data_IF_151197269814
#
_entry.id   IF_151197269814
#
_cell.length_a   1.000
_cell.length_b   1.000
_cell.length_c   1.000
_cell.angle_alpha   90.00
_cell.angle_beta   90.00
_cell.angle_gamma   90.00
#
_symmetry.space_group_name_H-M   'P 1'
#
loop_
_entity.id
_entity.type
_entity.pdbx_description
1 polymer ?
#
# COMPACT_ATOMS: atom_id res chain seq x y z
N UNK A 1 22.65 -34.11 31.55
CA UNK A 1 20.82 -33.64 30.70
C UNK A 1 20.74 -33.29 29.55
N UNK A 2 20.60 -34.22 28.64
CA UNK A 2 20.42 -33.97 27.56
C UNK A 2 19.82 -32.91 26.69
N UNK A 3 18.81 -32.19 27.34
CA UNK A 3 17.33 -31.10 27.46
C UNK A 3 18.25 -29.81 26.99
N UNK A 4 19.15 -29.47 27.86
CA UNK A 4 19.90 -27.93 27.47
C UNK A 4 21.51 -28.03 26.36
N UNK A 5 21.40 -29.12 25.62
CA UNK A 5 22.66 -29.33 24.77
C UNK A 5 21.96 -28.85 23.29
N UNK A 6 20.85 -29.09 23.15
CA UNK A 6 20.15 -29.33 21.91
C UNK A 6 18.88 -27.67 21.20
N UNK A 7 19.41 -27.11 22.70
CA UNK A 7 18.55 -25.54 22.69
C UNK A 7 19.20 -24.63 21.75
N UNK A 8 18.91 -24.35 20.80
CA UNK A 8 19.51 -23.59 19.82
C UNK A 8 18.95 -21.59 19.93
N UNK A 9 17.43 -21.73 20.07
CA UNK A 9 16.81 -20.63 19.68
C UNK A 9 15.82 -20.21 20.57
N UNK A 10 15.75 -20.91 22.21
CA UNK A 10 14.89 -20.35 23.35
C UNK A 10 15.85 -19.56 24.27
N UNK A 11 15.57 -18.00 24.29
CA UNK A 11 16.90 -17.43 25.28
C UNK A 11 16.29 -18.24 26.75
N UNK A 12 17.57 -18.58 27.97
CA UNK A 12 17.61 -18.62 28.69
C UNK A 12 18.30 -17.96 29.87
N UNK A 13 18.03 -17.66 31.06
CA UNK A 13 18.83 -17.15 31.70
C UNK A 13 18.67 -18.00 33.38
N UNK A 14 19.89 -18.51 33.56
CA UNK A 14 19.31 -19.16 35.10
C UNK A 14 19.70 -18.39 36.30
N UNK A 15 18.72 -18.44 37.72
CA UNK A 15 19.01 -17.64 38.75
C UNK A 15 19.21 -18.23 39.86
N UNK A 16 19.75 -18.22 41.06
CA UNK A 16 19.81 -18.59 42.01
C UNK A 16 18.32 -18.78 42.80
N UNK A 17 17.89 -19.72 43.98
CA UNK A 17 16.70 -19.32 45.09
C UNK A 17 16.33 -17.77 44.98
N UNK A 18 17.01 -16.71 44.97
CA UNK A 18 17.12 -15.62 45.58
C UNK A 18 16.94 -14.85 44.06
N UNK A 19 16.76 -15.37 42.85
CA UNK A 19 16.15 -14.30 41.82
C UNK A 19 17.70 -13.64 41.04
N UNK A 20 18.53 -14.33 41.36
CA UNK A 20 19.88 -13.47 41.05
C UNK A 20 20.57 -14.16 40.07
N UNK A 21 21.13 -13.76 38.59
CA UNK A 21 21.27 -14.33 37.79
C UNK A 21 22.97 -14.92 38.34
N UNK A 22 23.16 -16.20 38.19
CA UNK A 22 24.22 -16.88 38.12
C UNK A 22 25.23 -17.25 37.03
N UNK A 23 24.85 -16.03 36.27
CA UNK A 23 26.02 -15.82 35.40
C UNK A 23 25.70 -16.94 34.07
N UNK A 24 24.61 -17.83 34.16
CA UNK A 24 24.72 -19.03 33.35
C UNK A 24 23.53 -18.35 32.47
N UNK A 25 23.54 -18.32 30.97
CA UNK A 25 22.26 -18.04 30.04
C UNK A 25 22.91 -18.74 28.88
N UNK A 26 22.04 -19.21 28.09
CA UNK A 26 21.83 -19.34 26.51
C UNK A 26 20.94 -18.92 25.78
N UNK A 27 21.63 -18.50 24.27
CA UNK A 27 20.77 -17.88 23.42
C UNK A 27 20.31 -16.11 23.34
N UNK A 28 21.34 -15.82 24.24
CA UNK A 28 21.50 -13.85 24.73
C UNK A 28 22.70 -13.77 23.77
N UNK A 29 22.42 -12.71 22.79
CA UNK A 29 23.35 -12.15 21.84
C UNK A 29 24.02 -10.77 23.36
N UNK A 30 25.42 -11.13 23.63
CA UNK A 30 26.40 -10.31 24.53
C UNK A 30 27.18 -9.39 23.56
N UNK A 31 27.02 -9.53 22.42
CA UNK A 31 27.98 -8.87 21.60
C UNK A 31 28.25 -7.20 21.50
N UNK A 32 29.58 -6.70 22.07
CA UNK A 32 29.31 -5.28 22.47
C UNK A 32 28.98 -4.75 23.60
N UNK A 33 28.16 -5.77 24.57
CA UNK A 33 28.12 -5.36 25.65
C UNK A 33 29.08 -5.42 26.88
N UNK A 34 28.99 -4.14 27.92
CA UNK A 34 30.17 -3.51 28.53
C UNK A 34 30.25 -4.13 29.61
N UNK A 35 28.34 -4.43 30.10
CA UNK A 35 27.97 -5.03 31.55
C UNK A 35 27.05 -6.08 31.17
N UNK A 36 27.31 -7.52 30.91
CA UNK A 36 26.58 -8.33 31.19
C UNK A 36 25.45 -8.67 32.37
N UNK A 37 26.03 -7.83 33.58
CA UNK A 37 24.74 -7.97 34.37
C UNK A 37 23.98 -7.18 34.41
N UNK A 38 24.57 -5.62 34.15
CA UNK A 38 23.14 -5.25 33.88
C UNK A 38 21.73 -6.36 32.71
N UNK A 39 22.85 -6.30 31.77
CA UNK A 39 22.10 -7.14 30.88
C UNK A 39 21.08 -8.13 31.25
N UNK A 40 21.91 -8.90 32.08
CA UNK A 40 20.93 -10.05 32.09
C UNK A 40 19.85 -9.76 33.14
N UNK A 41 20.03 -8.47 34.18
CA UNK A 41 18.83 -8.06 34.80
C UNK A 41 17.65 -7.77 33.99
N UNK A 42 18.11 -6.65 33.24
CA UNK A 42 16.94 -6.20 32.19
C UNK A 42 16.62 -7.50 31.67
N UNK A 43 16.95 -8.43 31.17
CA UNK A 43 16.40 -9.50 30.14
C UNK A 43 15.82 -10.48 31.30
N UNK A 44 16.14 -10.60 32.37
CA UNK A 44 15.13 -11.28 33.46
C UNK A 44 14.03 -11.51 33.49
N UNK A 45 13.59 -9.34 33.78
CA UNK A 45 12.78 -8.90 33.83
C UNK A 45 11.68 -8.93 32.73
N UNK A 46 12.48 -9.10 31.42
CA UNK A 46 11.31 -8.96 30.33
C UNK A 46 10.95 -11.01 30.39
N UNK A 47 11.83 -11.71 30.51
CA UNK A 47 11.31 -13.11 30.55
C UNK A 47 10.40 -13.50 31.67
N UNK A 48 10.25 -12.72 32.85
CA UNK A 48 9.08 -12.51 33.83
C UNK A 48 8.06 -12.18 33.55
N UNK A 49 7.58 -10.93 32.51
CA UNK A 49 6.58 -10.81 31.77
C UNK A 49 6.02 -11.63 31.27
N UNK A 50 6.98 -12.41 30.11
CA UNK A 50 6.90 -13.44 29.05
C UNK A 50 6.05 -14.71 29.72
N UNK A 51 6.89 -14.93 30.59
CA UNK A 51 6.57 -16.59 31.37
C UNK A 51 6.80 -16.12 32.98
N UNK A 52 5.51 -15.79 33.98
CA UNK A 52 5.85 -15.61 34.92
C UNK A 52 6.40 -17.05 35.71
N UNK A 53 5.89 -18.18 35.33
CA UNK A 53 6.15 -19.33 36.21
C UNK A 53 7.88 -20.03 35.06
N UNK A 54 8.90 -19.89 36.42
CA UNK A 54 10.26 -20.34 35.86
C UNK A 54 10.27 -22.16 36.44
N UNK A 55 10.96 -22.55 35.38
CA UNK A 55 11.37 -23.65 35.95
C UNK A 55 12.12 -23.90 36.90
N UNK A 56 12.19 -24.83 37.82
CA UNK A 56 12.67 -24.77 39.35
C UNK A 56 13.61 -26.21 39.51
N UNK A 57 14.90 -26.59 39.76
CA UNK A 57 15.45 -27.47 39.94
C UNK A 57 16.03 -27.51 41.15
N UNK A 58 15.38 -28.30 42.12
CA UNK A 58 15.98 -27.90 43.79
C UNK A 58 17.75 -29.13 43.55
N UNK A 59 18.24 -28.24 43.86
CA UNK A 59 19.87 -28.60 43.86
C UNK A 59 20.09 -29.66 45.34
N UNK A 60 19.01 -28.97 46.42
CA UNK A 60 19.61 -29.71 47.73
C UNK A 60 18.50 -29.26 48.45
N UNK A 61 17.86 -29.87 49.20
CA UNK A 61 16.50 -29.78 50.22
C UNK A 61 17.06 -29.40 51.52
N UNK A 62 18.46 -29.63 52.11
CA UNK A 62 18.86 -29.09 53.06
C UNK A 62 20.30 -28.98 53.52
N UNK A 63 20.78 -27.12 53.31
CA UNK A 63 20.02 -26.26 53.44
C UNK A 63 19.66 -26.31 51.78
N UNK A 64 18.29 -25.15 51.58
CA UNK A 64 17.45 -25.61 50.66
C UNK A 64 18.23 -24.03 49.27
N UNK A 65 18.68 -25.17 48.24
CA UNK A 65 19.10 -24.83 47.30
C UNK A 65 18.84 -25.15 46.16
N UNK A 66 18.24 -24.03 45.28
CA UNK A 66 17.82 -24.02 43.93
C UNK A 66 18.02 -23.66 42.80
N UNK A 67 18.06 -24.19 41.46
CA UNK A 67 18.18 -23.18 40.66
C UNK A 67 16.57 -22.99 39.80
N UNK A 68 16.67 -21.66 39.17
CA UNK A 68 15.26 -20.93 38.21
C UNK A 68 15.47 -20.86 37.10
N UNK A 69 15.27 -21.85 35.62
CA UNK A 69 15.18 -21.21 34.60
C UNK A 69 14.42 -19.79 34.01
N UNK A 70 14.53 -19.11 33.72
CA UNK A 70 13.52 -17.93 32.93
C UNK A 70 13.69 -18.11 31.73
N UNK A 71 13.19 -18.58 30.54
CA UNK A 71 12.35 -18.13 29.01
C UNK A 71 12.21 -17.19 28.79
N UNK A 72 12.66 -16.83 27.74
CA UNK A 72 11.90 -15.75 26.63
C UNK A 72 11.49 -16.13 25.50
N UNK A 73 10.54 -15.20 24.97
CA UNK A 73 10.23 -15.63 23.53
C UNK A 73 11.31 -16.50 22.50
N UNK A 74 10.86 -17.07 21.72
CA UNK A 74 12.16 -17.77 20.66
C UNK A 74 12.42 -16.44 19.34
N UNK A 75 13.13 -16.46 18.38
CA UNK A 75 13.00 -16.08 17.25
C UNK A 75 12.26 -16.44 16.33
N UNK A 76 11.68 -17.68 16.22
CA UNK A 76 10.71 -18.11 15.34
C UNK A 76 9.90 -17.79 15.93
N UNK A 77 9.03 -17.67 16.93
CA UNK A 77 7.84 -17.43 17.83
C UNK A 77 7.72 -15.66 17.43
N UNK A 78 8.36 -14.96 17.34
CA UNK A 78 8.30 -13.49 17.21
C UNK A 78 8.36 -12.96 15.60
N UNK A 79 9.09 -14.32 14.70
CA UNK A 79 8.89 -13.96 13.28
C UNK A 79 7.70 -14.26 13.16
N UNK A 80 7.01 -15.46 13.70
CA UNK A 80 5.60 -16.17 12.99
C UNK A 80 4.49 -14.69 13.70
N UNK A 81 4.81 -14.38 14.58
CA UNK A 81 4.36 -12.87 14.92
C UNK A 81 3.81 -12.04 14.40
N UNK A 82 5.12 -11.38 13.66
CA UNK A 82 5.39 -10.17 12.34
C UNK A 82 5.03 -10.74 11.00
N UNK A 83 5.19 -12.38 11.06
CA UNK A 83 4.47 -12.53 9.34
C UNK A 83 3.19 -12.57 8.54
N UNK A 84 2.47 -12.48 9.64
CA UNK A 84 0.68 -11.93 9.05
C UNK A 84 0.95 -10.17 8.37
N UNK A 85 1.42 -9.49 9.26
CA UNK A 85 1.30 -8.14 9.34
C UNK A 85 2.23 -7.77 7.41
N UNK A 86 3.52 -8.23 7.27
CA UNK A 86 4.44 -8.25 6.56
C UNK A 86 3.67 -8.36 5.56
N UNK A 87 2.74 -9.83 5.77
CA UNK A 87 2.01 -10.58 4.73
C UNK A 87 0.99 -9.39 3.86
N UNK A 88 0.20 -9.00 4.95
CA UNK A 88 -1.02 -7.79 5.27
C UNK A 88 -0.18 -6.36 4.41
N UNK A 89 0.82 -6.26 4.83
CA UNK A 89 1.84 -4.57 3.68
C UNK A 89 1.66 -5.15 2.53
N UNK A 90 2.49 -6.38 1.78
CA UNK A 90 2.80 -6.47 0.84
C UNK A 90 1.53 -6.99 -0.64
N UNK A 91 0.58 -7.24 0.65
CA UNK A 91 -1.29 -7.11 -0.26
C UNK A 91 -1.94 -5.86 -0.11
N UNK A 92 -1.57 -5.10 0.04
CA UNK A 92 -2.02 -3.75 0.27
C UNK A 92 -1.38 -2.66 -0.33
N UNK A 93 -0.14 -2.86 -0.71
CA UNK A 93 0.64 -2.74 -1.88
C UNK A 93 -0.17 -2.98 -3.31
N UNK A 94 -0.14 -4.37 -3.38
CA UNK A 94 -0.85 -4.84 -4.78
C UNK A 94 -2.53 -4.22 -5.04
N UNK A 95 -2.75 -4.23 -3.83
CA UNK A 95 -4.48 -3.69 -3.87
C UNK A 95 -4.67 -2.24 -4.44
N UNK A 96 -3.38 -1.78 -3.95
CA UNK A 96 -3.55 -0.04 -4.40
C UNK A 96 -3.17 0.00 -5.39
N UNK A 97 -1.63 -0.09 -5.87
CA UNK A 97 -1.63 -0.24 -7.45
C UNK A 97 -2.40 -1.10 -8.16
N UNK A 98 -3.01 -2.05 -8.17
CA UNK A 98 -4.32 -2.49 -9.12
C UNK A 98 -5.76 -1.59 -9.19
N UNK A 99 -5.94 -1.17 -7.89
CA UNK A 99 -7.32 -0.19 -7.81
C UNK A 99 -6.47 1.06 -8.70
N UNK A 100 -5.55 1.70 -7.87
CA UNK A 100 -4.74 3.06 -9.22
C UNK A 100 -4.69 3.01 -10.76
N UNK A 101 -4.93 1.57 -11.07
CA UNK A 101 -4.66 1.28 -12.73
C UNK A 101 -5.58 0.99 -13.21
N UNK A 102 -6.49 0.60 -12.17
CA UNK A 102 -8.61 0.17 -12.79
C UNK A 102 -8.78 1.88 -12.90
N UNK A 103 -8.64 2.55 -11.84
CA UNK A 103 -9.13 3.71 -11.80
C UNK A 103 -8.56 4.83 -12.97
N UNK A 104 -7.40 4.21 -13.68
CA UNK A 104 -6.33 5.41 -14.95
C UNK A 104 -6.94 4.85 -15.94
N UNK A 105 -7.40 3.14 -16.00
CA UNK A 105 -7.48 3.06 -17.01
C UNK A 105 -9.03 3.68 -17.76
N UNK A 106 -9.88 3.20 -16.46
CA UNK A 106 -11.39 3.83 -16.50
C UNK A 106 -11.61 5.53 -17.30
N UNK A 107 -10.50 6.21 -16.61
CA UNK A 107 -10.26 7.57 -16.70
C UNK A 107 -9.72 8.01 -18.30
N UNK A 108 -9.25 6.83 -18.91
CA UNK A 108 -8.60 7.06 -20.08
C UNK A 108 -9.70 6.53 -21.13
N UNK A 109 -10.50 5.23 -20.94
CA UNK A 109 -11.38 4.95 -21.46
C UNK A 109 -12.57 5.97 -21.65
N UNK A 110 -12.97 6.39 -20.90
CA UNK A 110 -14.22 7.53 -20.72
C UNK A 110 -13.53 8.69 -22.31
N UNK A 111 -12.11 9.53 -21.42
CA UNK A 111 -11.71 10.41 -22.53
C UNK A 111 -11.85 10.03 -23.92
N UNK A 112 -10.77 8.64 -23.80
CA UNK A 112 -11.14 7.94 -25.49
C UNK A 112 -12.69 8.04 -25.90
N UNK A 113 -13.64 8.06 -25.09
CA UNK A 113 -14.79 7.91 -25.44
C UNK A 113 -15.68 9.36 -25.74
N UNK A 114 -14.95 10.25 -24.88
CA UNK A 114 -15.67 11.38 -25.14
C UNK A 114 -14.71 12.34 -26.70
N UNK A 115 -13.71 11.63 -26.93
CA UNK A 115 -13.05 11.97 -27.90
C UNK A 115 -13.47 11.62 -28.95
N UNK A 116 -13.90 10.47 -29.02
CA UNK A 116 -14.62 9.52 -30.45
C UNK A 116 -16.05 10.32 -30.69
N UNK A 117 -17.15 10.38 -29.22
CA UNK A 117 -18.13 11.12 -29.76
C UNK A 117 -17.74 12.52 -30.12
N UNK A 118 -17.30 13.16 -29.98
CA UNK A 118 -17.06 14.72 -30.25
C UNK A 118 -16.72 14.37 -31.76
N UNK A 119 -15.51 13.77 -32.09
CA UNK A 119 -15.33 13.48 -33.82
C UNK A 119 -16.53 12.56 -34.43
N UNK A 120 -17.42 12.18 -34.07
CA UNK A 120 -18.60 11.36 -34.95
C UNK A 120 -19.62 12.84 -34.90
N UNK A 121 -19.95 13.90 -34.15
CA UNK A 121 -20.76 14.55 -34.19
C UNK A 121 -20.06 15.58 -35.17
N UNK A 122 -18.52 16.05 -34.82
CA UNK A 122 -18.17 16.84 -36.19
C UNK A 122 -18.53 16.28 -36.78
N UNK A 123 -18.27 15.38 -37.90
CA UNK A 123 -18.59 14.26 -38.77
C UNK A 123 -19.92 14.91 -39.30
N UNK A 124 -21.53 14.04 -38.40
CA UNK A 124 -22.21 14.66 -38.31
C UNK A 124 -23.05 15.99 -38.92
N UNK A 125 -22.19 16.99 -37.64
CA UNK A 125 -22.45 18.56 -38.15
C UNK A 125 -21.71 18.77 -39.56
N UNK A 126 -20.81 18.30 -40.00
CA UNK A 126 -20.57 18.24 -41.30
C UNK A 126 -21.80 18.79 -42.76
N UNK A 127 -22.52 17.56 -42.43
CA UNK A 127 -23.31 17.41 -43.73
C UNK A 127 -24.45 18.40 -43.61
N UNK A 128 -25.33 18.76 -42.34
CA UNK A 128 -25.95 19.67 -42.49
C UNK A 128 -25.35 21.44 -42.91
N UNK A 129 -24.48 21.35 -42.14
CA UNK A 129 -23.19 22.85 -42.35
C UNK A 129 -23.11 22.81 -43.58
N UNK A 130 -22.66 22.16 -44.23
CA UNK A 130 -22.33 22.22 -45.87
C UNK A 130 -23.76 22.24 -46.93
N UNK A 131 -24.56 22.05 -46.61
CA UNK A 131 -25.98 22.13 -47.26
C UNK A 131 -26.71 23.60 -46.79
N UNK A 132 -26.04 24.19 -45.76
CA UNK A 132 -27.08 25.48 -45.36
C UNK A 132 -25.74 26.36 -45.93
N UNK A 133 -24.32 26.24 -46.75
CA UNK A 133 -23.80 27.03 -47.40
C UNK A 133 -24.40 26.78 -48.77
N UNK A 134 -24.50 25.39 -49.07
CA UNK A 134 -25.38 25.50 -50.41
C UNK A 134 -26.36 26.54 -50.78
N UNK A 135 -27.24 26.49 -50.17
CA UNK A 135 -28.14 27.66 -50.03
C UNK A 135 -28.04 28.78 -49.99
N UNK A 136 -27.24 29.50 -48.88
CA UNK A 136 -26.50 30.58 -48.84
C UNK A 136 -25.96 31.05 -50.22
N UNK A 137 -25.31 30.34 -50.64
CA UNK A 137 -24.77 30.63 -51.83
C UNK A 137 -25.94 30.98 -53.11
N UNK A 138 -27.24 29.85 -53.14
CA UNK A 138 -28.42 30.46 -53.77
C UNK A 138 -28.92 31.92 -53.44
N UNK A 139 -29.04 31.89 -52.36
CA UNK A 139 -29.36 33.11 -50.89
C UNK A 139 -28.51 34.56 -51.61
N UNK A 140 -27.24 34.43 -51.50
CA UNK A 140 -26.41 35.57 -52.24
C UNK A 140 -26.64 36.40 -53.87
N UNK A 141 -27.35 35.37 -54.76
CA UNK A 141 -27.81 35.72 -55.89
C UNK A 141 -29.28 36.69 -56.20
N UNK A 142 -30.25 36.61 -54.96
CA UNK A 142 -31.39 37.26 -54.62
C UNK A 142 -31.13 38.51 -54.05
N UNK A 143 -30.87 39.82 -54.59
CA UNK A 143 -30.63 41.01 -54.26
C UNK A 143 -31.44 41.69 -53.27
N UNK A 144 -32.86 40.97 -53.05
CA UNK A 144 -33.76 41.48 -51.97
C UNK A 144 -33.34 40.86 -50.61
N UNK A 145 -32.52 39.96 -50.62
CA UNK A 145 -32.10 39.39 -49.65
C UNK A 145 -30.94 39.00 -49.15
N UNK A 146 -29.93 40.29 -49.45
CA UNK A 146 -28.76 40.26 -49.24
C UNK A 146 -28.23 40.37 -48.14
N UNK A 147 -29.14 41.30 -47.50
CA UNK A 147 -29.37 41.96 -45.68
C UNK A 147 -29.11 40.32 -44.93
N UNK A 148 -30.06 39.57 -45.18
CA UNK A 148 -30.50 38.11 -44.84
C UNK A 148 -29.46 37.19 -45.31
N UNK A 149 -28.54 37.08 -46.19
CA UNK A 149 -27.56 36.24 -46.95
C UNK A 149 -25.99 36.64 -45.55
N UNK A 150 -26.00 38.13 -45.66
CA UNK A 150 -25.09 38.46 -44.43
C UNK A 150 -24.58 38.14 -43.02
N UNK A 151 -26.26 37.58 -42.57
CA UNK A 151 -26.33 37.54 -41.36
C UNK A 151 -26.36 35.77 -41.21
N UNK A 152 -27.19 35.27 -42.12
CA UNK A 152 -26.48 33.74 -42.40
C UNK A 152 -25.20 33.79 -42.64
N UNK A 153 -23.90 34.08 -43.45
CA UNK A 153 -22.92 33.87 -43.35
C UNK A 153 -22.03 33.91 -42.35
N UNK A 154 -22.69 34.61 -41.01
CA UNK A 154 -22.08 34.91 -39.84
C UNK A 154 -22.69 33.67 -39.03
N UNK A 155 -23.40 32.66 -39.28
CA UNK A 155 -23.73 31.67 -38.57
C UNK A 155 -23.40 30.80 -38.71
N UNK A 156 -23.11 30.24 -40.41
CA UNK A 156 -22.96 29.63 -41.21
C UNK A 156 -21.24 29.13 -40.65
N UNK A 157 -20.56 30.37 -40.69
CA UNK A 157 -19.66 30.14 -40.05
C UNK A 157 -19.35 30.05 -38.56
N UNK A 158 -19.88 30.14 -37.66
CA UNK A 158 -19.69 30.06 -36.46
C UNK A 158 -20.12 28.60 -36.36
N UNK A 159 -20.77 28.31 -37.03
CA UNK A 159 -21.28 26.84 -36.92
C UNK A 159 -19.85 25.65 -37.33
N UNK A 160 -19.76 26.21 -38.62
CA UNK A 160 -18.28 25.30 -38.90
C UNK A 160 -16.99 25.21 -38.07
N UNK A 161 -16.81 26.79 -37.24
CA UNK A 161 -15.73 26.76 -36.47
C UNK A 161 -16.03 26.26 -35.51
N UNK A 162 -17.52 25.71 -35.51
CA UNK A 162 -17.47 24.71 -33.75
C UNK A 162 -17.36 23.19 -34.28
N UNK A 163 -17.85 23.04 -34.87
CA UNK A 163 -17.75 21.50 -36.06
C UNK A 163 -16.37 21.20 -36.44
N UNK A 164 -15.14 22.26 -36.37
CA UNK A 164 -13.95 21.81 -36.70
C UNK A 164 -13.44 21.92 -34.95
N UNK A 165 -13.57 22.46 -34.11
CA UNK A 165 -13.50 22.46 -32.79
C UNK A 165 -13.56 20.72 -32.30
N UNK A 166 -15.09 20.12 -32.97
CA UNK A 166 -15.36 19.24 -31.98
C UNK A 166 -14.47 18.17 -32.86
N UNK A 167 -14.55 18.44 -34.40
CA UNK A 167 -12.96 17.50 -34.92
C UNK A 167 -11.73 17.49 -34.43
N UNK A 168 -11.21 18.34 -34.21
CA UNK A 168 -9.99 18.25 -33.19
C UNK A 168 -9.54 18.13 -31.97
N UNK A 169 -10.64 17.55 -30.98
CA UNK A 169 -11.20 17.23 -29.89
C UNK A 169 -11.02 15.64 -30.06
N UNK A 170 -11.85 15.23 -30.82
CA UNK A 170 -11.61 14.14 -31.36
C UNK A 170 -10.60 13.39 -32.14
#
# INVERSE_FOLDING_TARGET
TKIATDNTEIPIIETNERDEPTGLFMNIDTAGVADINTLLKTKLKQFRRFAPKPIILVVKETPYAANKYYYGPSTLLTQVQWYPYVQLSIAAIFLIIAITTQRIRFKSNQNQLWAGMAKETAHQLGTPVSSLEGWLELLKDIPAADHIAAEMDKDVRRLQLISDRFGKIG
#
